data_IF_513400719059
#
_entry.id   IF_513400719059
#
_cell.length_a   1.000
_cell.length_b   1.000
_cell.length_c   1.000
_cell.angle_alpha   90.00
_cell.angle_beta   90.00
_cell.angle_gamma   90.00
#
_symmetry.space_group_name_H-M   'P 1'
#
loop_
_entity.id
_entity.type
_entity.pdbx_description
1 polymer ?
#
# COMPACT_ATOMS: atom_id res chain seq x y z
N UNK A 1 -6.56 0.62 6.66
CA UNK A 1 -4.91 0.90 5.97
C UNK A 1 -4.44 0.00 7.22
N UNK A 2 -3.52 -1.16 6.80
CA UNK A 2 -2.56 -1.55 7.91
C UNK A 2 -1.45 -0.92 8.29
N UNK A 3 -1.73 -1.18 9.30
CA UNK A 3 0.04 -0.74 10.24
C UNK A 3 1.14 -2.03 10.66
N UNK A 4 2.44 -2.03 9.83
CA UNK A 4 3.13 -3.42 10.77
C UNK A 4 4.42 -2.42 11.60
N UNK A 5 4.03 -2.51 12.94
CA UNK A 5 5.09 -2.56 13.68
C UNK A 5 6.38 -2.73 14.33
N UNK A 6 6.85 -2.97 15.22
CA UNK A 6 7.72 -3.99 15.78
C UNK A 6 7.11 -4.93 16.67
N UNK A 7 6.04 -4.17 17.32
CA UNK A 7 5.16 -5.32 18.12
C UNK A 7 4.08 -5.94 17.66
N UNK A 8 3.48 -5.60 16.28
CA UNK A 8 2.54 -6.18 15.23
C UNK A 8 2.04 -6.04 13.99
N UNK A 9 1.15 -6.71 13.64
CA UNK A 9 0.03 -6.05 12.44
C UNK A 9 -0.85 -5.36 13.37
N UNK A 10 -1.22 -4.08 13.07
CA UNK A 10 -2.67 -3.59 13.46
C UNK A 10 -3.36 -3.01 12.21
N UNK A 11 -4.49 -3.71 12.00
CA UNK A 11 -5.93 -3.13 10.81
C UNK A 11 -5.32 -3.65 10.07
N UNK A 12 -5.82 -5.23 10.00
CA UNK A 12 -4.70 -6.05 9.16
C UNK A 12 -5.85 -6.37 8.01
N UNK A 13 -5.01 -5.98 7.12
CA UNK A 13 -6.03 -6.10 5.09
C UNK A 13 -6.59 -7.51 5.06
N UNK A 14 -8.20 -7.69 5.29
CA UNK A 14 -9.02 -8.93 4.55
C UNK A 14 -8.40 -9.35 3.35
N UNK A 15 -8.37 -10.45 2.66
CA UNK A 15 -8.59 -11.04 1.62
C UNK A 15 -9.28 -10.17 0.78
N UNK A 16 -10.60 -9.80 0.92
CA UNK A 16 -12.04 -9.05 -0.10
C UNK A 16 -11.39 -8.17 0.47
N UNK A 17 -10.81 -7.18 0.88
CA UNK A 17 -10.45 -6.11 0.55
C UNK A 17 -8.72 -5.91 -0.42
N UNK A 18 -8.10 -6.95 0.42
CA UNK A 18 -7.14 -7.08 -0.76
C UNK A 18 -7.99 -6.89 -2.58
N UNK A 19 -8.86 -8.28 -2.52
CA UNK A 19 -8.88 -8.71 -3.30
C UNK A 19 -9.98 -7.48 -4.72
N UNK A 20 -10.49 -6.99 -3.53
CA UNK A 20 -11.22 -5.48 -3.94
C UNK A 20 -10.69 -4.01 -4.53
N UNK A 21 -9.02 -3.88 -4.21
CA UNK A 21 -8.70 -3.16 -4.13
C UNK A 21 -7.84 -3.22 -5.71
N UNK A 22 -8.01 -1.65 -6.40
CA UNK A 22 -7.16 -1.34 -7.69
C UNK A 22 -5.98 -1.54 -7.49
N UNK A 23 -5.55 -1.03 -6.77
CA UNK A 23 -4.07 -0.87 -6.74
C UNK A 23 -3.30 -1.10 -4.90
N UNK A 24 -2.57 -1.48 -4.34
CA UNK A 24 -1.49 -1.48 -3.13
C UNK A 24 -0.87 -0.61 -3.23
N UNK A 25 -0.78 0.61 -2.25
CA UNK A 25 0.78 1.05 -1.95
C UNK A 25 1.75 0.52 -0.71
N UNK A 26 2.55 0.39 -0.42
CA UNK A 26 3.62 -0.19 0.23
C UNK A 26 4.14 0.92 1.15
N UNK A 27 4.28 1.32 1.80
CA UNK A 27 5.30 2.22 2.43
C UNK A 27 5.97 1.68 3.14
N UNK A 28 7.34 1.70 3.55
CA UNK A 28 8.13 1.30 4.28
C UNK A 28 9.93 1.40 3.48
N UNK A 29 10.73 1.81 4.75
CA UNK A 29 12.22 2.23 4.73
C UNK A 29 12.50 0.31 5.20
N UNK A 30 11.78 -0.74 5.60
CA UNK A 30 11.88 -1.68 6.05
C UNK A 30 10.96 -3.14 5.27
N UNK A 31 11.54 -4.11 5.38
CA UNK A 31 10.66 -5.42 4.56
C UNK A 31 9.06 -5.51 5.26
N UNK A 32 8.44 -5.57 4.34
CA UNK A 32 6.83 -5.86 4.86
C UNK A 32 6.21 -6.90 4.77
N UNK A 33 5.92 -7.70 6.10
CA UNK A 33 5.23 -8.97 6.21
C UNK A 33 4.01 -9.63 5.20
N UNK A 34 3.85 -10.29 5.02
CA UNK A 34 2.90 -11.17 4.17
C UNK A 34 2.87 -10.50 3.17
N UNK A 35 3.84 -9.78 1.67
CA UNK A 35 3.17 -9.11 1.38
C UNK A 35 3.23 -10.06 -0.06
N UNK A 36 3.23 -10.96 -0.13
CA UNK A 36 2.60 -12.67 -1.04
C UNK A 36 1.48 -12.16 -1.22
N UNK A 37 0.63 -11.64 -0.25
CA UNK A 37 -1.30 -11.74 -0.13
C UNK A 37 -1.47 -10.65 -1.50
N UNK A 38 -0.47 -9.32 -2.09
CA UNK A 38 -0.55 -8.83 -2.58
C UNK A 38 -0.06 -8.89 -4.55
N UNK A 39 0.23 -10.19 -4.50
CA UNK A 39 1.08 -11.06 -5.67
C UNK A 39 -0.40 -10.89 -6.85
N UNK A 40 0.15 -10.30 -7.94
CA UNK A 40 -0.82 -9.94 -9.30
C UNK A 40 -1.49 -8.74 -8.98
N UNK A 41 -1.49 -8.02 -8.01
CA UNK A 41 -2.06 -6.46 -7.98
C UNK A 41 -0.90 -5.61 -8.43
N UNK A 42 -1.44 -4.62 -8.85
CA UNK A 42 -0.41 -3.32 -9.28
C UNK A 42 0.11 -3.07 -7.79
N UNK A 43 1.22 -2.55 -7.34
CA UNK A 43 1.94 -2.86 -6.19
C UNK A 43 2.94 -1.23 -6.75
N UNK A 44 2.46 -0.12 -5.74
CA UNK A 44 2.77 1.16 -6.05
C UNK A 44 4.17 0.98 -4.80
N UNK A 45 5.05 0.83 -5.21
CA UNK A 45 6.14 1.05 -3.31
C UNK A 45 7.12 2.80 -3.45
N UNK A 46 5.99 3.20 -2.30
CA UNK A 46 6.94 4.46 -1.84
C UNK A 46 7.56 4.57 -0.66
N UNK A 47 8.37 5.67 -0.67
CA UNK A 47 8.97 5.90 1.00
C UNK A 47 8.11 6.48 1.86
N UNK A 48 7.95 6.29 2.78
CA UNK A 48 6.85 6.83 4.08
C UNK A 48 6.72 8.66 3.90
N UNK A 49 8.31 9.07 4.25
CA UNK A 49 8.20 10.22 3.82
C UNK A 49 8.21 11.16 2.41
N UNK A 50 8.03 10.54 1.21
CA UNK A 50 7.43 10.67 -0.01
C UNK A 50 6.29 10.39 0.13
N UNK A 51 5.28 9.23 0.49
CA UNK A 51 3.91 9.13 0.78
C UNK A 51 3.09 10.67 1.87
N UNK A 52 4.10 11.28 2.96
CA UNK A 52 3.85 11.75 3.51
C UNK A 52 3.55 13.66 2.65
N UNK A 53 4.68 13.32 1.86
CA UNK A 53 4.78 15.02 1.78
C UNK A 53 3.84 15.01 0.42
N UNK A 54 3.72 13.95 -0.53
CA UNK A 54 3.15 13.96 -1.64
C UNK A 54 2.02 13.48 -2.22
N UNK A 55 1.66 12.67 -0.81
CA UNK A 55 -0.22 12.03 -1.25
C UNK A 55 -1.66 12.70 -2.37
N UNK A 56 -1.48 14.08 -2.36
CA UNK A 56 -2.34 14.13 -3.22
C UNK A 56 -2.11 13.98 -4.85
N UNK A 57 -0.40 14.46 -5.48
CA UNK A 57 -0.13 14.01 -6.66
C UNK A 57 0.21 12.40 -6.56
N UNK A 58 0.32 12.15 -4.98
CA UNK A 58 0.73 10.22 -5.93
C UNK A 58 -0.99 9.61 -6.31
N UNK A 59 -1.89 10.26 -5.26
CA UNK A 59 -3.14 9.68 -5.23
C UNK A 59 -3.78 9.85 -7.36
N UNK A 60 -3.60 11.42 -7.43
CA UNK A 60 -4.15 11.76 -8.34
C UNK A 60 -3.52 10.83 -9.78
N UNK A 61 -1.48 10.76 -9.84
CA UNK A 61 -1.12 9.83 -10.75
C UNK A 61 -1.93 8.19 -10.91
N UNK A 62 -2.07 7.93 -10.09
CA UNK A 62 -3.15 6.80 -10.05
C UNK A 62 -3.93 6.93 -10.81
N UNK A 63 -5.10 7.88 -9.81
CA UNK A 63 -6.58 7.77 -10.53
C UNK A 63 -6.26 8.23 -12.18
N UNK A 64 -5.31 9.06 -12.39
CA UNK A 64 -5.01 9.01 -13.97
C UNK A 64 -5.05 7.96 -14.80
N UNK A 65 -3.84 6.82 -14.14
CA UNK A 65 -3.62 5.49 -14.52
C UNK A 65 -4.35 4.61 -14.38
N UNK A 66 -5.30 4.74 -13.71
CA UNK A 66 -6.53 3.32 -13.58
C UNK A 66 -7.85 3.94 -14.36
N UNK A 67 -7.76 5.36 -14.94
CA UNK A 67 -8.87 5.49 -16.19
C UNK A 67 -8.56 5.43 -17.17
#
# INVERSE_FOLDING_TARGET
>A
METQGQIGIEDALSPTQIQAADVVILTNDIGIKNEERFKGKPVLRVHAGDLINKSPIIIEKLAQKLA
#
